data_IF_665309735386
#
_entry.id   IF_665309735386
#
_cell.length_a   1.000
_cell.length_b   1.000
_cell.length_c   1.000
_cell.angle_alpha   90.00
_cell.angle_beta   90.00
_cell.angle_gamma   90.00
#
_symmetry.space_group_name_H-M   'P 1'
#
loop_
_entity.id
_entity.type
_entity.pdbx_description
1 polymer ?
#
# COMPACT_ATOMS: atom_id res chain seq x y z
N UNK A 1 -6.23 9.66 -0.34
CA UNK A 1 -6.84 9.62 0.71
C UNK A 1 -7.60 8.16 1.51
N UNK A 2 -7.39 7.89 2.73
CA UNK A 2 -8.35 6.26 3.36
C UNK A 2 -7.65 5.11 3.00
N UNK A 3 -6.53 5.08 2.34
CA UNK A 3 -5.71 3.61 1.93
C UNK A 3 -5.34 3.24 3.13
N UNK A 4 -4.85 3.35 4.15
CA UNK A 4 -4.87 2.76 5.61
C UNK A 4 -5.90 2.43 6.21
N UNK A 5 -7.28 3.05 5.94
CA UNK A 5 -8.23 2.56 6.87
C UNK A 5 -8.44 1.20 5.73
N UNK A 6 -9.01 1.76 4.79
CA UNK A 6 -9.59 0.14 3.78
C UNK A 6 -8.19 -1.14 3.89
N UNK A 7 -7.09 -0.65 3.79
CA UNK A 7 -6.14 -2.07 3.95
C UNK A 7 -6.30 -2.58 5.18
N UNK A 8 -6.34 -1.50 6.72
CA UNK A 8 -6.57 -2.43 8.00
C UNK A 8 -8.38 -2.81 8.04
N UNK A 9 -9.14 -2.01 7.18
CA UNK A 9 -10.60 -2.87 7.46
C UNK A 9 -10.61 -4.18 6.58
N UNK A 10 -10.04 -4.51 5.53
CA UNK A 10 -9.04 -5.63 4.63
C UNK A 10 -8.48 -6.93 5.99
N UNK A 11 -8.08 -6.30 6.23
CA UNK A 11 -7.00 -7.30 7.17
C UNK A 11 -7.70 -7.78 8.36
N UNK A 12 -8.92 -7.09 9.12
CA UNK A 12 -9.65 -7.24 9.94
C UNK A 12 -10.93 -8.47 9.56
N UNK A 13 -10.96 -8.05 8.47
CA UNK A 13 -12.00 -8.74 7.39
C UNK A 13 -11.97 -10.19 7.09
N UNK A 14 -10.62 -10.30 6.81
CA UNK A 14 -10.29 -11.55 5.72
C UNK A 14 -9.33 -12.20 7.11
N UNK A 15 -9.85 -13.64 7.26
CA UNK A 15 -9.30 -14.71 8.12
C UNK A 15 -7.58 -14.75 8.11
N UNK A 16 -6.64 -15.23 8.65
CA UNK A 16 -5.35 -15.31 8.16
C UNK A 16 -4.21 -13.95 7.42
N UNK A 17 -5.01 -12.81 6.99
CA UNK A 17 -4.96 -11.49 6.50
C UNK A 17 -3.98 -11.47 7.41
N UNK A 18 -2.59 -10.59 7.00
CA UNK A 18 -1.51 -10.17 8.03
C UNK A 18 -1.59 -8.89 6.88
N UNK A 19 -0.92 -7.61 7.43
CA UNK A 19 -0.40 -6.64 7.00
C UNK A 19 1.09 -6.46 7.19
N UNK A 20 1.71 -6.19 6.05
CA UNK A 20 3.25 -5.88 6.26
C UNK A 20 3.43 -4.35 6.74
N UNK A 21 4.40 -4.16 7.81
CA UNK A 21 5.02 -2.98 8.81
C UNK A 21 6.14 -2.79 7.45
N UNK A 22 5.86 -1.45 7.19
CA UNK A 22 7.41 -0.90 6.38
C UNK A 22 8.30 -0.63 7.52
N UNK A 23 9.60 -0.63 7.14
CA UNK A 23 10.86 0.14 7.84
C UNK A 23 10.88 1.67 7.38
N UNK A 24 10.65 2.83 8.14
CA UNK A 24 10.91 3.76 7.37
C UNK A 24 12.07 4.35 8.25
N UNK A 25 13.14 5.90 7.60
CA UNK A 25 14.02 6.59 8.72
C UNK A 25 13.24 7.98 9.01
N UNK A 26 11.65 8.35 9.02
CA UNK A 26 11.25 8.97 9.15
C UNK A 26 11.20 8.80 10.97
N UNK A 27 11.66 9.80 11.51
CA UNK A 27 11.53 9.97 12.78
C UNK A 27 9.97 9.48 13.68
N UNK A 28 10.37 8.78 14.77
CA UNK A 28 8.61 8.32 15.41
C UNK A 28 8.23 9.47 15.87
N UNK A 29 7.12 9.59 16.04
CA UNK A 29 5.92 10.86 17.29
C UNK A 29 5.39 10.31 17.94
N UNK A 30 4.92 10.72 18.96
CA UNK A 30 4.30 10.44 19.69
C UNK A 30 3.03 9.71 19.42
N UNK A 31 2.41 9.85 18.33
CA UNK A 31 1.40 8.98 18.04
C UNK A 31 1.55 7.63 17.33
N UNK A 32 3.13 7.21 17.06
CA UNK A 32 3.00 6.79 16.59
C UNK A 32 3.70 4.93 17.32
N UNK A 33 3.34 3.89 16.80
CA UNK A 33 3.28 2.66 17.88
C UNK A 33 4.66 1.59 16.85
N UNK A 34 5.48 1.49 17.59
CA UNK A 34 6.59 0.35 16.77
C UNK A 34 6.29 -0.66 16.36
N UNK A 35 6.63 -1.20 15.28
CA UNK A 35 6.18 -2.22 14.94
C UNK A 35 4.56 -2.77 14.59
N UNK A 36 4.24 -1.76 14.51
CA UNK A 36 2.49 -1.47 14.44
C UNK A 36 1.72 -0.07 13.02
N UNK A 37 2.56 0.83 13.36
CA UNK A 37 2.94 2.07 11.63
C UNK A 37 3.93 1.33 10.95
N UNK A 38 5.13 1.48 11.87
CA UNK A 38 6.37 1.26 10.64
C UNK A 38 7.66 0.44 12.26
N UNK A 39 8.61 0.18 11.32
CA UNK A 39 9.89 -0.16 11.53
C UNK A 39 10.57 1.15 11.73
N UNK A 40 11.44 1.82 12.90
CA UNK A 40 11.66 3.27 12.82
C UNK A 40 13.45 3.01 13.31
N UNK A 41 14.34 3.27 11.69
CA UNK A 41 15.14 3.11 11.65
C UNK A 41 16.09 4.19 11.26
N UNK A 42 17.18 4.13 11.05
CA UNK A 42 18.40 5.17 11.10
C UNK A 42 18.12 5.13 9.72
N UNK A 43 19.19 6.00 9.08
CA UNK A 43 19.17 5.94 7.55
C UNK A 43 20.60 5.06 7.23
N UNK A 44 21.50 4.98 8.05
CA UNK A 44 22.70 3.87 8.15
C UNK A 44 21.89 2.52 8.31
N UNK A 45 21.56 2.09 9.17
CA UNK A 45 20.74 0.76 9.11
C UNK A 45 19.97 0.44 7.80
N UNK A 46 18.92 1.69 6.91
CA UNK A 46 18.34 1.47 5.78
C UNK A 46 19.11 1.31 4.60
N UNK A 47 20.08 1.98 4.63
CA UNK A 47 21.52 1.69 3.19
C UNK A 47 21.31 0.80 3.24
N UNK A 48 22.19 -0.13 4.25
CA UNK A 48 22.86 -1.21 5.16
C UNK A 48 21.89 -2.11 4.32
N UNK A 49 20.47 -2.40 4.56
CA UNK A 49 19.18 -3.45 4.55
C UNK A 49 19.01 -3.22 2.78
N UNK A 50 19.02 -2.18 2.09
CA UNK A 50 18.68 -1.95 0.71
C UNK A 50 20.26 -2.32 -0.12
N UNK A 51 21.37 -2.44 0.37
CA UNK A 51 22.48 -3.03 -0.10
C UNK A 51 22.31 -4.84 -0.09
N UNK A 52 21.89 -4.81 0.89
CA UNK A 52 21.96 -6.82 0.85
C UNK A 52 20.85 -6.88 0.22
N UNK A 53 19.62 -5.93 -0.40
CA UNK A 53 18.51 -6.80 -0.70
C UNK A 53 17.65 -6.88 -0.25
N UNK A 54 17.13 -6.51 1.10
CA UNK A 54 16.08 -7.22 2.29
C UNK A 54 14.95 -6.00 1.87
N UNK A 55 14.98 -5.35 1.04
CA UNK A 55 13.73 -5.17 0.63
C UNK A 55 13.12 -5.36 -0.76
N UNK A 56 11.90 -6.08 0.00
CA UNK A 56 10.78 -6.04 -1.72
C UNK A 56 10.51 -5.01 -2.82
N UNK A 57 10.40 -3.67 -1.90
CA UNK A 57 10.40 -2.26 -2.73
C UNK A 57 11.05 -1.34 -1.59
N UNK A 58 11.38 -0.41 -2.37
CA UNK A 58 11.64 1.02 -1.51
C UNK A 58 11.05 2.31 -2.11
N UNK A 59 10.66 3.35 -1.50
CA UNK A 59 10.46 4.67 -1.83
C UNK A 59 11.27 5.82 -1.12
N UNK A 60 11.14 6.90 -1.41
CA UNK A 60 11.55 7.75 -0.89
C UNK A 60 10.31 8.91 -1.44
N UNK A 61 10.11 9.18 0.09
CA UNK A 61 8.98 10.34 0.06
C UNK A 61 9.16 11.59 1.07
N UNK A 62 9.13 12.88 0.62
CA UNK A 62 9.72 14.00 0.99
C UNK A 62 11.64 13.52 1.39
N UNK A 63 12.11 12.93 1.42
CA UNK A 63 13.31 12.46 2.22
C UNK A 63 13.32 11.92 2.76
N UNK A 64 12.02 11.20 3.22
CA UNK A 64 11.94 10.23 4.31
C UNK A 64 11.94 8.90 3.36
N UNK A 65 12.86 7.86 3.80
CA UNK A 65 13.42 6.55 3.10
C UNK A 65 12.04 5.28 3.77
N UNK A 66 11.12 4.90 2.71
CA UNK A 66 10.52 3.93 3.43
C UNK A 66 10.73 2.45 2.75
N UNK A 67 10.44 1.18 3.34
CA UNK A 67 10.70 0.16 2.53
C UNK A 67 9.92 -1.05 3.20
N UNK A 68 9.61 -2.13 2.15
CA UNK A 68 8.90 -3.02 2.72
C UNK A 68 9.97 -4.24 3.21
N UNK A 69 9.93 -4.96 4.20
CA UNK A 69 10.68 -6.05 4.67
C UNK A 69 10.84 -7.67 3.80
N UNK A 70 11.52 -7.64 3.11
CA UNK A 70 11.26 -8.85 1.56
C UNK A 70 11.01 -10.01 2.43
N UNK A 71 12.10 -10.29 3.16
CA UNK A 71 12.19 -11.81 3.94
C UNK A 71 10.91 -12.42 4.49
N UNK A 72 10.31 -11.49 5.30
CA UNK A 72 8.71 -11.42 6.05
C UNK A 72 8.00 -11.53 5.43
N UNK A 73 7.53 -10.84 4.25
CA UNK A 73 6.24 -11.01 3.36
C UNK A 73 6.38 -12.08 2.65
N UNK A 74 8.00 -13.13 1.71
CA UNK A 74 8.03 -13.70 1.47
C UNK A 74 7.70 -15.47 2.11
N UNK A 75 8.07 -15.22 3.94
CA UNK A 75 7.64 -15.69 4.20
C UNK A 75 6.21 -16.17 4.71
N UNK A 76 5.55 -15.38 4.96
CA UNK A 76 4.09 -15.12 5.24
C UNK A 76 3.06 -15.84 4.05
N UNK A 77 4.12 -15.29 2.61
CA UNK A 77 3.08 -16.17 1.56
C UNK A 77 3.75 -17.35 1.21
N UNK A 78 4.25 -17.86 1.52
CA UNK A 78 5.13 -18.94 2.13
C UNK A 78 4.12 -19.96 2.86
N UNK A 79 3.78 -19.60 3.65
CA UNK A 79 2.80 -20.28 4.92
C UNK A 79 0.82 -20.16 4.29
N UNK A 80 0.91 -19.44 2.90
CA UNK A 80 -0.14 -19.01 2.37
C UNK A 80 -1.29 -18.15 2.88
N UNK A 81 -0.50 -17.45 4.06
CA UNK A 81 -1.23 -15.92 4.18
C UNK A 81 -1.53 -14.78 3.14
N UNK A 82 -2.81 -14.45 3.44
CA UNK A 82 -3.11 -12.97 2.72
C UNK A 82 -1.92 -11.85 2.90
N UNK A 83 -0.82 -11.68 2.67
CA UNK A 83 -0.34 -10.11 2.74
C UNK A 83 -0.51 -9.15 1.98
N UNK A 84 -0.53 -8.23 3.20
CA UNK A 84 -1.52 -6.82 2.86
C UNK A 84 -0.11 -5.53 2.37
N UNK A 85 -0.02 -5.33 1.85
CA UNK A 85 1.03 -4.01 1.37
C UNK A 85 0.27 -2.76 1.13
N UNK A 86 0.59 -1.57 1.79
CA UNK A 86 0.10 -0.21 1.59
C UNK A 86 1.68 0.67 0.68
N UNK A 87 1.56 0.96 -0.34
CA UNK A 87 2.98 1.19 -1.27
C UNK A 87 2.39 2.60 -1.90
N UNK A 88 3.12 2.98 -2.32
CA UNK A 88 3.24 4.05 -3.75
C UNK A 88 2.85 3.43 -5.20
N UNK A 89 3.13 4.14 -5.98
CA UNK A 89 2.76 3.50 -7.39
C UNK A 89 4.27 2.72 -8.22
N UNK A 90 5.29 3.67 -7.24
CA UNK A 90 6.70 3.49 -8.06
C UNK A 90 7.29 1.99 -6.92
N UNK A 91 6.71 1.95 -5.70
CA UNK A 91 6.85 0.64 -4.71
C UNK A 91 6.02 -0.79 -5.61
N UNK A 92 4.67 -0.12 -5.94
CA UNK A 92 3.88 -1.53 -6.75
C UNK A 92 4.43 -1.58 -7.53
N UNK A 93 5.48 -0.73 -8.79
CA UNK A 93 6.12 -1.54 -9.56
C UNK A 93 7.38 -2.06 -9.68
N UNK A 94 8.37 -2.02 -8.26
CA UNK A 94 8.65 -3.00 -7.55
C UNK A 94 8.36 -4.41 -7.55
N UNK A 95 7.10 -4.02 -6.62
CA UNK A 95 6.68 -5.25 -6.00
C UNK A 95 6.45 -6.30 -7.26
N UNK A 96 5.62 -5.20 -8.52
CA UNK A 96 4.87 -6.50 -9.43
C UNK A 96 6.44 -7.26 -10.37
N UNK A 97 7.51 -6.83 -10.55
CA UNK A 97 8.62 -6.93 -11.28
C UNK A 97 9.13 -8.17 -10.51
N UNK A 98 9.20 -8.83 -8.97
CA UNK A 98 9.66 -8.77 -8.14
C UNK A 98 8.67 -10.22 -8.21
N UNK A 99 7.59 -9.91 -7.69
CA UNK A 99 6.37 -11.08 -7.62
C UNK A 99 5.09 -10.52 -8.33
N UNK A 100 5.37 -10.78 -9.70
CA UNK A 100 4.44 -10.68 -10.76
C UNK A 100 3.24 -11.43 -10.60
N UNK A 101 2.80 -12.10 -9.46
CA UNK A 101 1.45 -12.62 -9.37
C UNK A 101 0.44 -11.67 -8.29
N UNK A 102 1.37 -10.35 -7.86
CA UNK A 102 1.16 -9.42 -6.97
C UNK A 102 -0.43 -8.64 -7.25
N UNK A 103 -1.63 -8.81 -6.57
CA UNK A 103 -2.63 -8.46 -7.09
C UNK A 103 -2.66 -7.30 -6.77
N UNK A 104 -2.96 -5.98 -7.43
CA UNK A 104 -2.64 -4.60 -7.37
C UNK A 104 -4.43 -3.90 -6.96
N UNK A 105 -4.52 -3.31 -6.36
CA UNK A 105 -5.37 -2.32 -6.27
C UNK A 105 -5.59 -1.01 -6.16
N UNK A 106 -5.77 -0.14 -6.61
CA UNK A 106 -5.64 1.06 -6.24
C UNK A 106 -6.68 1.69 -5.96
N UNK A 107 -6.72 2.81 -5.24
CA UNK A 107 -7.57 3.40 -4.31
C UNK A 107 -7.89 4.97 -4.78
N UNK A 108 -9.05 4.85 -5.72
CA UNK A 108 -8.98 6.42 -6.27
C UNK A 108 -9.84 7.37 -5.38
N UNK A 109 -9.87 8.56 -5.45
CA UNK A 109 -11.63 9.36 -4.74
C UNK A 109 -12.19 9.63 -5.69
N UNK A 110 -13.56 9.73 -5.26
CA UNK A 110 -14.23 9.95 -6.33
C UNK A 110 -14.22 11.14 -7.58
N UNK A 111 -14.20 12.10 -7.06
CA UNK A 111 -13.69 13.23 -7.70
C UNK A 111 -12.78 13.91 -7.11
N UNK A 112 -11.90 15.13 -8.12
CA UNK A 112 -10.89 15.81 -8.06
C UNK A 112 -11.03 16.71 -6.57
N UNK A 113 -12.62 17.41 -6.71
CA UNK A 113 -12.87 18.28 -5.10
C UNK A 113 -12.91 17.46 -4.20
N UNK A 114 -13.49 16.09 -4.27
CA UNK A 114 -13.55 15.28 -3.19
C UNK A 114 -12.11 14.94 -2.42
N UNK A 115 -11.78 15.30 -3.05
CA UNK A 115 -9.77 14.81 -3.22
C UNK A 115 -9.46 16.17 -2.61
N UNK A 116 -9.85 17.19 -2.72
CA UNK A 116 -8.91 18.48 -2.37
C UNK A 116 -9.99 18.86 -0.93
N UNK A 117 -11.42 18.57 -1.07
CA UNK A 117 -11.68 18.51 0.29
C UNK A 117 -11.38 17.31 1.48
N UNK A 118 -10.94 16.32 1.06
CA UNK A 118 -10.63 15.39 2.29
C UNK A 118 -8.59 15.79 2.34
N UNK A 119 -7.96 16.39 1.44
CA UNK A 119 -6.79 16.84 1.76
C UNK A 119 -6.89 18.30 3.05
N UNK A 120 -7.90 19.23 2.67
CA UNK A 120 -8.28 20.23 3.46
C UNK A 120 -8.60 19.87 4.45
N UNK A 121 -9.58 18.84 5.13
CA UNK A 121 -10.06 18.48 6.52
C UNK A 121 -8.96 18.20 7.55
N UNK A 122 -7.78 17.61 6.84
CA UNK A 122 -6.83 17.01 7.87
C UNK A 122 -5.99 18.22 8.36
N UNK A 123 -6.76 19.36 8.81
CA UNK A 123 -6.39 20.60 9.18
C UNK A 123 -5.10 21.26 10.34
N UNK A 124 -3.85 20.63 9.27
CA UNK A 124 -2.68 20.44 9.87
C UNK A 124 -1.59 21.84 9.03
N UNK A 125 -1.99 21.71 7.31
CA UNK A 125 -1.17 22.39 6.55
C UNK A 125 -1.60 23.73 5.85
N UNK A 126 -0.65 24.48 5.07
CA UNK A 126 -0.91 25.53 5.08
C UNK A 126 -1.86 25.04 3.14
N UNK A 127 -2.40 26.48 2.81
CA UNK A 127 -2.71 26.24 1.18
C UNK A 127 -1.87 25.80 0.53
N UNK A 128 -0.77 25.82 0.40
CA UNK A 128 0.26 25.96 -0.35
C UNK A 128 0.63 24.01 -0.60
N UNK A 129 0.62 23.84 0.88
CA UNK A 129 1.14 22.43 0.69
C UNK A 129 -0.07 21.65 0.33
N UNK A 130 -1.65 21.80 0.81
CA UNK A 130 -2.47 21.25 -0.02
C UNK A 130 -2.29 20.91 -1.54
N UNK A 131 -1.98 22.26 -2.25
CA UNK A 131 -1.88 22.30 -3.44
C UNK A 131 -1.17 21.55 -3.62
N UNK A 132 0.37 21.49 -3.40
CA UNK A 132 1.37 20.43 -3.82
C UNK A 132 0.68 19.30 -3.93
N UNK A 133 0.34 18.66 -2.61
CA UNK A 133 -0.19 17.48 -2.36
C UNK A 133 -1.26 16.65 -3.39
N UNK A 134 -1.79 18.04 -3.85
CA UNK A 134 -3.33 17.56 -4.92
C UNK A 134 -2.89 17.68 -6.32
N UNK A 135 -1.63 18.70 -6.45
CA UNK A 135 -0.99 18.09 -7.58
C UNK A 135 -0.13 16.94 -7.87
N UNK A 136 0.34 16.56 -6.87
CA UNK A 136 1.23 14.95 -6.71
C UNK A 136 0.16 13.60 -6.22
N UNK A 137 -0.74 13.92 -6.00
CA UNK A 137 -1.91 13.05 -5.95
C UNK A 137 -2.72 12.41 -7.24
N UNK A 138 -2.32 13.59 -7.81
CA UNK A 138 -3.25 13.52 -9.97
C UNK A 138 -2.17 13.05 -10.42
N UNK A 139 -0.71 13.27 -10.30
CA UNK A 139 0.36 12.72 -11.24
C UNK A 139 0.18 11.31 -10.62
N UNK A 140 0.24 10.59 -9.20
CA UNK A 140 0.34 9.67 -8.85
C UNK A 140 -0.83 8.40 -9.58
N UNK A 141 -1.93 9.14 -9.38
CA UNK A 141 -2.90 8.71 -10.46
C UNK A 141 -3.07 8.24 -11.49
N UNK A 142 -2.58 9.26 -12.64
CA UNK A 142 -1.78 9.04 -13.75
C UNK A 142 -1.16 8.07 -14.05
N UNK A 143 -0.34 8.47 -13.76
CA UNK A 143 0.77 7.21 -13.40
C UNK A 143 0.81 5.62 -13.06
N UNK A 144 -0.23 5.77 -11.72
CA UNK A 144 -0.87 4.09 -11.59
C UNK A 144 -1.75 3.32 -13.09
N UNK A 145 -2.40 4.37 -13.93
CA UNK A 145 -3.42 3.90 -15.00
C UNK A 145 -2.55 3.81 -16.02
N UNK A 146 -1.19 4.38 -15.99
CA UNK A 146 0.02 4.34 -17.48
C UNK A 146 0.67 3.12 -16.81
N UNK A 147 0.60 2.83 -15.43
CA UNK A 147 1.52 1.42 -15.20
C UNK A 147 1.40 0.70 -15.56
N UNK A 148 0.44 -0.27 -15.81
CA UNK A 148 -0.07 -1.72 -16.18
C UNK A 148 -0.08 -2.72 -15.12
N UNK A 149 0.42 -1.97 -13.39
CA UNK A 149 0.70 -2.77 -12.36
C UNK A 149 -0.24 -3.27 -11.65
N UNK A 150 -1.74 -2.10 -11.44
CA UNK A 150 -2.82 -2.44 -11.06
C UNK A 150 -4.08 -3.47 -11.43
N UNK A 151 -4.63 -4.06 -11.21
CA UNK A 151 -5.78 -4.98 -11.61
C UNK A 151 -7.22 -4.02 -11.44
N UNK A 152 -7.38 -3.66 -10.82
CA UNK A 152 -8.32 -3.19 -10.37
C UNK A 152 -8.10 -1.35 -9.88
N UNK A 153 -8.64 -0.38 -10.20
CA UNK A 153 -8.83 0.75 -9.34
C UNK A 153 -10.19 1.14 -8.98
N UNK A 154 -10.17 1.01 -7.25
CA UNK A 154 -11.27 0.99 -6.33
C UNK A 154 -11.54 2.66 -6.03
N UNK A 155 -12.74 2.92 -6.59
CA UNK A 155 -13.27 4.20 -6.53
C UNK A 155 -14.00 4.85 -4.37
N UNK A 156 -13.27 4.83 -3.41
CA UNK A 156 -13.29 5.61 -1.98
C UNK A 156 -14.51 6.52 -2.56
N UNK A 157 -15.33 6.22 -2.46
CA UNK A 157 -16.21 7.54 -1.88
C UNK A 157 -17.14 7.01 -0.66
N UNK A 158 -17.46 5.91 0.29
CA UNK A 158 -17.66 5.66 1.10
C UNK A 158 -16.66 4.28 1.96
N UNK A 159 -16.12 4.81 2.98
CA UNK A 159 -15.26 3.98 3.64
C UNK A 159 -15.60 2.18 3.78
N UNK A 160 -16.77 2.48 4.38
CA UNK A 160 -17.15 0.41 4.91
C UNK A 160 -18.13 0.28 3.59
N UNK A 161 -18.35 0.59 2.49
CA UNK A 161 -18.62 0.25 0.84
C UNK A 161 -17.49 -0.46 0.30
N UNK A 162 -16.52 0.63 0.57
CA UNK A 162 -15.33 0.32 -0.33
C UNK A 162 -14.16 -0.64 0.62
N UNK A 163 -14.47 -0.87 2.02
CA UNK A 163 -13.62 -2.15 2.59
C UNK A 163 -14.65 -3.29 2.07
N UNK A 164 -15.87 -3.43 1.56
CA UNK A 164 -16.81 -4.66 1.81
C UNK A 164 -16.33 -4.88 -0.26
N UNK A 165 -16.58 -4.19 -0.93
CA UNK A 165 -15.74 -4.28 -2.05
C UNK A 165 -14.52 -4.92 -2.36
N UNK A 166 -13.37 -3.67 -1.41
CA UNK A 166 -11.91 -4.92 -1.73
C UNK A 166 -12.42 -5.89 -1.03
N UNK A 167 -12.91 -6.44 -0.15
CA UNK A 167 -12.48 -7.82 0.17
C UNK A 167 -13.55 -9.01 -0.47
N UNK A 168 -14.46 -8.30 -1.12
CA UNK A 168 -14.91 -9.50 -2.30
C UNK A 168 -14.04 -9.79 -3.47
N UNK A 169 -13.14 -8.22 -4.20
CA UNK A 169 -11.75 -8.79 -5.18
C UNK A 169 -11.27 -9.18 -4.59
N UNK A 170 -10.58 -9.79 -3.08
CA UNK A 170 -9.35 -9.88 -2.90
C UNK A 170 -9.76 -11.32 -3.12
N UNK A 171 -10.92 -12.13 -2.20
CA UNK A 171 -11.90 -13.35 -2.40
C UNK A 171 -11.85 -13.43 -3.79
N UNK A 172 -12.53 -13.22 -4.49
CA UNK A 172 -13.02 -13.62 -5.54
C UNK A 172 -11.09 -13.84 -6.24
N UNK A 173 -10.35 -13.34 -6.31
CA UNK A 173 -8.93 -13.36 -6.57
C UNK A 173 -8.47 -14.35 -6.39
N UNK A 174 -8.61 -14.57 -4.65
CA UNK A 174 -8.05 -16.01 -4.12
C UNK A 174 -8.88 -17.25 -4.62
N UNK A 175 -9.83 -16.89 -4.77
CA UNK A 175 -10.93 -18.17 -5.83
C UNK A 175 -10.22 -18.56 -7.09
N UNK A 176 -9.90 -17.85 -8.12
CA UNK A 176 -9.95 -17.78 -9.05
C UNK A 176 -8.45 -18.24 -9.00
N UNK A 177 -7.25 -18.25 -8.28
CA UNK A 177 -6.38 -18.69 -8.07
C UNK A 177 -6.71 -20.48 -7.56
N UNK A 178 -7.04 -20.49 -6.59
CA UNK A 178 -7.33 -22.08 -6.19
C UNK A 178 -7.70 -22.77 -7.78
N UNK A 179 -8.96 -22.24 -8.15
CA UNK A 179 -9.28 -22.88 -9.30
C UNK A 179 -8.20 -23.23 -10.16
N UNK A 180 -7.20 -22.69 -10.34
CA UNK A 180 -6.07 -23.00 -11.38
C UNK A 180 -4.99 -24.24 -11.10
N UNK A 181 -4.78 -23.71 -9.45
CA UNK A 181 -4.18 -24.72 -9.15
C UNK A 181 -4.65 -26.32 -9.07
N UNK A 182 -6.19 -26.32 -8.64
CA UNK A 182 -6.70 -27.66 -8.69
C UNK A 182 -6.99 -28.63 -10.68
N UNK A 183 -6.90 -27.31 -11.45
CA UNK A 183 -6.69 -27.99 -13.03
C UNK A 183 -5.40 -28.23 -13.46
N UNK A 184 -4.49 -27.80 -12.38
CA UNK A 184 -3.12 -28.00 -12.96
C UNK A 184 -2.28 -29.43 -12.40
N UNK A 185 -2.93 -29.94 -11.49
CA UNK A 185 -2.45 -30.93 -10.86
C UNK A 185 -3.62 -32.04 -11.13
#
# INVERSE_FOLDING_TARGET
VGKTTITRGVERSISGAVFSVSCTTRPKTDADVEGVDYHFIDDAAFEAMKARGEFLETADIYGKKYGTPRAWVEEQVRRGRLVILEIDVEGAKQVKRKMPAAFGVFILPPTEEVLLTRLRSRKREDESSIQRRFAEAKREMESARASGVYNVFLVNDRVDESIERAVALVEAERERRRGERGRAG
#
